data_IF_697320014270
#
_entry.id   IF_697320014270
#
_cell.length_a   1.000
_cell.length_b   1.000
_cell.length_c   1.000
_cell.angle_alpha   90.00
_cell.angle_beta   90.00
_cell.angle_gamma   90.00
#
_symmetry.space_group_name_H-M   'P 1'
#
loop_
_entity.id
_entity.type
_entity.pdbx_description
1 polymer ?
#
# COMPACT_ATOMS: atom_id res chain seq x y z
N UNK A 1 -42.81 -10.85 26.68
CA UNK A 1 -42.90 -11.49 25.06
C UNK A 1 -42.21 -10.22 24.37
N UNK A 2 -40.70 -10.08 24.79
CA UNK A 2 -39.94 -8.80 24.37
C UNK A 2 -40.42 -9.35 22.69
N UNK A 3 -40.91 -8.08 22.03
CA UNK A 3 -40.79 -7.75 20.53
C UNK A 3 -39.71 -7.66 20.52
N UNK A 4 -38.57 -7.90 19.48
CA UNK A 4 -36.96 -7.03 19.82
C UNK A 4 -37.52 -6.18 18.44
N UNK A 5 -37.47 -4.23 18.86
CA UNK A 5 -37.85 -3.55 18.14
C UNK A 5 -37.08 -3.67 17.29
N UNK A 6 -37.35 -4.46 15.91
CA UNK A 6 -36.48 -4.31 15.20
C UNK A 6 -36.89 -2.44 14.20
N UNK A 7 -35.68 -1.73 14.63
CA UNK A 7 -35.63 -0.41 13.97
C UNK A 7 -35.49 -0.51 12.54
N UNK A 8 -36.46 0.09 11.82
CA UNK A 8 -36.54 -0.10 10.34
C UNK A 8 -35.85 1.27 9.83
N UNK A 9 -34.99 1.35 9.27
CA UNK A 9 -33.87 2.94 9.03
C UNK A 9 -34.78 3.55 7.67
N UNK A 10 -35.51 4.76 8.60
CA UNK A 10 -35.66 5.74 7.07
C UNK A 10 -34.68 6.30 6.20
N UNK A 11 -34.73 6.40 4.93
CA UNK A 11 -33.19 6.88 4.14
C UNK A 11 -33.73 8.52 4.23
N UNK A 12 -35.12 9.16 4.48
CA UNK A 12 -35.32 10.59 4.40
C UNK A 12 -35.97 11.23 5.52
N UNK A 13 -34.85 10.89 6.71
CA UNK A 13 -35.25 11.79 7.89
C UNK A 13 -35.63 12.98 8.33
N UNK A 14 -34.72 13.68 7.46
CA UNK A 14 -34.67 15.08 6.97
C UNK A 14 -35.18 16.16 6.26
N UNK A 15 -36.93 16.31 6.61
CA UNK A 15 -37.30 16.95 5.51
C UNK A 15 -38.05 16.20 4.42
N UNK A 16 -38.04 15.04 4.63
CA UNK A 16 -38.43 14.34 3.56
C UNK A 16 -37.25 14.00 2.22
N UNK A 17 -36.04 14.70 2.44
CA UNK A 17 -34.99 15.42 1.55
C UNK A 17 -33.97 13.85 1.72
N UNK A 18 -33.49 13.22 0.35
CA UNK A 18 -32.02 12.22 0.52
C UNK A 18 -30.87 13.04 0.70
N UNK A 19 -31.33 14.08 -0.24
CA UNK A 19 -29.98 14.68 -0.23
C UNK A 19 -29.55 15.46 1.10
N UNK A 20 -30.76 16.10 1.96
CA UNK A 20 -30.48 16.59 3.14
C UNK A 20 -30.28 15.43 4.09
N UNK A 21 -31.04 14.38 4.19
CA UNK A 21 -30.77 13.34 4.99
C UNK A 21 -28.84 12.55 5.11
N UNK A 22 -28.93 12.71 3.62
CA UNK A 22 -27.42 12.58 2.92
C UNK A 22 -26.38 13.23 3.73
N UNK A 23 -26.58 14.37 3.87
CA UNK A 23 -25.36 15.69 4.53
C UNK A 23 -25.45 15.23 6.13
N UNK A 24 -26.88 14.83 6.44
CA UNK A 24 -27.20 15.09 7.59
C UNK A 24 -26.31 13.68 8.41
N UNK A 25 -26.72 12.69 7.49
CA UNK A 25 -25.77 11.27 7.87
C UNK A 25 -24.45 11.07 7.68
N UNK A 26 -23.40 12.62 6.54
CA UNK A 26 -22.68 12.40 6.66
C UNK A 26 -21.62 13.20 8.33
N UNK A 27 -22.17 13.88 8.77
CA UNK A 27 -21.82 14.52 9.91
C UNK A 27 -20.61 13.98 10.45
N UNK A 28 -20.52 12.37 11.12
CA UNK A 28 -19.67 12.06 11.55
C UNK A 28 -18.54 11.72 10.67
N UNK A 29 -18.18 11.40 9.66
CA UNK A 29 -17.32 11.81 8.35
C UNK A 29 -16.28 13.07 8.44
N UNK A 30 -17.77 14.24 8.07
CA UNK A 30 -17.20 15.67 8.18
C UNK A 30 -16.59 16.10 9.71
N UNK A 31 -16.73 15.80 10.65
CA UNK A 31 -16.72 16.06 12.06
C UNK A 31 -15.17 15.54 12.11
N UNK A 32 -15.08 14.16 11.56
CA UNK A 32 -13.57 13.03 11.65
C UNK A 32 -12.68 13.80 10.76
N UNK A 33 -13.02 14.34 9.63
CA UNK A 33 -11.92 14.56 8.79
C UNK A 33 -11.71 16.58 9.16
N UNK A 34 -12.64 17.04 9.53
CA UNK A 34 -12.06 18.35 10.04
C UNK A 34 -10.99 18.33 11.30
N UNK A 35 -11.69 17.44 11.86
CA UNK A 35 -10.75 17.57 13.39
C UNK A 35 -8.88 16.90 12.94
N UNK A 36 -9.08 15.93 11.96
CA UNK A 36 -8.33 14.93 11.13
C UNK A 36 -7.32 16.10 10.85
N UNK A 37 -7.55 16.89 9.63
CA UNK A 37 -7.10 17.48 8.57
C UNK A 37 -6.71 18.79 8.84
N UNK A 38 -8.06 19.53 10.03
CA UNK A 38 -7.98 21.10 9.78
C UNK A 38 -7.23 21.33 11.21
N UNK A 39 -8.09 20.35 12.36
CA UNK A 39 -7.56 20.36 13.85
C UNK A 39 -6.35 19.62 13.94
N UNK A 40 -5.90 19.04 13.57
CA UNK A 40 -4.82 18.17 13.61
C UNK A 40 -5.04 17.93 14.61
N UNK A 41 -5.90 16.81 15.33
CA UNK A 41 -5.62 16.42 16.83
C UNK A 41 -5.99 14.56 16.74
N UNK A 42 -5.37 14.07 17.86
CA UNK A 42 -4.89 12.62 17.71
C UNK A 42 -6.33 12.23 17.13
N UNK A 43 -5.56 10.82 16.04
CA UNK A 43 -7.06 10.06 15.52
C UNK A 43 -7.82 9.28 16.00
N UNK A 44 -7.41 9.13 17.79
CA UNK A 44 -8.34 7.73 18.37
C UNK A 44 -9.55 9.03 19.22
N UNK A 45 -8.99 10.65 19.40
CA UNK A 45 -10.23 11.57 19.65
C UNK A 45 -10.73 11.96 18.34
N UNK A 46 -10.39 11.79 16.94
CA UNK A 46 -11.16 12.07 16.32
C UNK A 46 -12.13 10.62 15.96
N UNK A 47 -11.79 9.89 16.11
CA UNK A 47 -12.93 8.66 16.41
C UNK A 47 -14.18 8.56 16.85
N UNK A 48 -13.47 8.68 17.99
CA UNK A 48 -14.88 8.97 19.14
C UNK A 48 -15.29 9.88 19.24
N UNK A 49 -14.89 10.95 18.27
CA UNK A 49 -16.26 12.18 18.20
C UNK A 49 -17.04 11.78 17.33
N UNK A 50 -16.51 11.22 16.01
CA UNK A 50 -17.22 11.01 15.19
C UNK A 50 -18.41 9.72 15.46
N UNK A 51 -17.82 8.66 16.74
CA UNK A 51 -18.42 7.53 16.92
C UNK A 51 -19.74 8.46 18.14
N UNK A 52 -19.28 9.42 19.03
CA UNK A 52 -20.79 9.90 19.47
C UNK A 52 -21.69 10.95 18.38
N UNK A 53 -21.07 11.51 17.50
CA UNK A 53 -22.22 12.26 16.22
C UNK A 53 -22.96 11.27 16.07
N UNK A 54 -22.42 10.24 15.11
CA UNK A 54 -23.22 8.92 14.69
C UNK A 54 -24.19 8.44 15.67
N UNK A 55 -23.92 8.33 17.31
CA UNK A 55 -24.82 7.94 18.37
C UNK A 55 -25.85 8.65 18.35
N UNK A 56 -25.67 10.09 18.46
CA UNK A 56 -26.62 10.95 18.68
C UNK A 56 -27.38 11.10 17.55
N UNK A 57 -26.93 11.26 16.24
CA UNK A 57 -27.71 11.45 14.95
C UNK A 57 -28.55 10.25 14.85
N UNK A 58 -28.65 9.32 15.61
CA UNK A 58 -28.70 7.85 15.59
C UNK A 58 -30.46 7.70 16.44
N UNK A 59 -29.82 8.63 17.53
CA UNK A 59 -31.03 8.89 18.35
C UNK A 59 -31.96 9.65 18.04
N UNK A 60 -31.48 11.08 17.87
CA UNK A 60 -32.37 12.45 17.50
C UNK A 60 -32.98 12.70 16.58
N UNK A 61 -32.22 12.04 15.35
CA UNK A 61 -32.49 12.04 13.60
C UNK A 61 -33.21 10.92 13.39
N UNK A 62 -32.82 9.78 13.75
CA UNK A 62 -33.65 8.39 12.80
C UNK A 62 -34.24 7.93 13.82
N UNK A 63 -34.19 8.45 15.39
CA UNK A 63 -35.43 8.02 16.25
C UNK A 63 -35.30 6.20 16.94
N UNK A 64 -33.91 6.29 16.16
CA UNK A 64 -32.85 5.05 16.79
C UNK A 64 -33.06 4.55 18.21
N UNK A 65 -34.11 3.26 18.86
CA UNK A 65 -33.93 3.09 19.98
C UNK A 65 -32.84 3.32 20.68
N UNK A 66 -32.80 3.51 21.84
CA UNK A 66 -31.14 3.64 22.74
C UNK A 66 -30.57 2.09 22.53
N UNK A 67 -31.43 1.30 23.41
CA UNK A 67 -30.96 -0.19 22.97
C UNK A 67 -30.04 -1.15 21.89
N UNK A 68 -30.65 -0.52 20.41
CA UNK A 68 -30.40 -0.66 19.25
C UNK A 68 -29.02 0.46 18.81
N UNK A 69 -28.98 1.72 19.68
CA UNK A 69 -27.75 2.15 19.42
C UNK A 69 -26.48 1.94 20.17
N UNK A 70 -26.83 1.54 21.04
CA UNK A 70 -25.69 0.77 22.12
C UNK A 70 -25.23 -0.50 21.01
N UNK A 71 -26.25 -1.34 21.53
CA UNK A 71 -26.22 -2.47 20.57
C UNK A 71 -25.18 -2.07 19.25
N UNK A 72 -25.03 -1.55 18.08
CA UNK A 72 -24.73 -0.94 16.99
C UNK A 72 -23.33 -0.65 17.27
N UNK A 73 -23.12 0.50 18.00
CA UNK A 73 -22.27 0.63 18.63
C UNK A 73 -21.08 -0.41 19.34
N UNK A 74 -21.56 -1.31 20.48
CA UNK A 74 -20.85 -2.05 20.61
C UNK A 74 -20.54 -3.75 19.72
N UNK A 75 -21.50 -3.81 19.23
CA UNK A 75 -20.85 -4.46 17.48
C UNK A 75 -19.42 -3.63 16.93
N UNK A 76 -19.65 -2.14 16.35
CA UNK A 76 -18.68 -1.56 15.92
C UNK A 76 -17.83 -1.80 16.66
N UNK A 77 -17.38 -1.70 17.90
CA UNK A 77 -16.26 -1.66 18.92
C UNK A 77 -15.52 -3.00 18.69
N UNK A 78 -16.85 -4.10 18.51
CA UNK A 78 -16.11 -5.97 18.98
C UNK A 78 -15.68 -5.83 17.36
N UNK A 79 -16.34 -5.29 15.77
CA UNK A 79 -16.07 -5.54 14.80
C UNK A 79 -14.36 -4.84 14.28
N UNK A 80 -14.12 -3.56 15.06
CA UNK A 80 -12.79 -2.58 15.05
C UNK A 80 -11.86 -3.74 16.20
N UNK A 81 -12.38 -4.24 17.36
CA UNK A 81 -11.01 -4.99 17.86
C UNK A 81 -10.80 -6.70 17.69
N UNK A 82 -11.87 -7.12 17.19
CA UNK A 82 -11.66 -8.57 16.41
C UNK A 82 -11.32 -8.81 15.03
N UNK A 83 -11.54 -8.73 14.07
CA UNK A 83 -11.19 -9.08 12.60
C UNK A 83 -9.80 -7.56 12.37
N UNK A 84 -10.61 -6.40 12.82
CA UNK A 84 -9.07 -5.66 12.39
C UNK A 84 -8.63 -5.34 13.00
N UNK A 85 -8.09 -5.48 14.06
CA UNK A 85 -6.81 -5.71 14.72
C UNK A 85 -6.38 -7.28 15.15
N UNK A 86 -7.02 -7.93 14.40
CA UNK A 86 -6.52 -9.27 14.08
C UNK A 86 -5.51 -8.84 12.90
N UNK A 87 -6.17 -9.00 11.77
CA UNK A 87 -5.60 -8.28 10.71
C UNK A 87 -4.46 -8.29 11.04
N UNK A 88 -4.56 -6.36 11.13
CA UNK A 88 -2.96 -5.74 11.73
C UNK A 88 -2.16 -6.27 12.61
N UNK A 89 -2.34 -6.90 13.57
CA UNK A 89 -1.33 -8.02 14.69
C UNK A 89 -0.76 -9.05 13.70
N UNK A 90 -2.02 -10.08 12.94
CA UNK A 90 -1.07 -10.91 11.96
C UNK A 90 0.04 -10.55 11.18
N UNK A 91 -0.48 -9.34 10.38
CA UNK A 91 0.42 -8.13 9.45
C UNK A 91 1.57 -7.96 10.12
N UNK A 92 1.76 -7.51 11.21
CA UNK A 92 2.51 -7.28 11.83
C UNK A 92 3.50 -8.32 12.22
N UNK A 93 3.06 -9.28 12.80
CA UNK A 93 3.66 -10.11 13.31
C UNK A 93 4.53 -11.21 11.79
N UNK A 94 3.46 -11.14 10.41
CA UNK A 94 4.10 -11.76 9.82
C UNK A 94 4.87 -10.72 8.70
N UNK A 95 5.12 -9.44 9.05
CA UNK A 95 6.59 -8.19 8.74
C UNK A 95 7.67 -8.36 9.51
N UNK A 96 7.17 -8.84 10.57
CA UNK A 96 8.35 -8.99 11.85
C UNK A 96 8.67 -10.60 11.80
N UNK A 97 8.31 -11.34 11.04
CA UNK A 97 9.10 -12.58 10.90
C UNK A 97 9.73 -12.82 9.19
N UNK A 98 9.55 -11.95 8.60
CA UNK A 98 10.05 -11.25 7.32
C UNK A 98 11.09 -10.92 7.31
N UNK A 99 11.14 -10.07 8.35
CA UNK A 99 12.29 -9.42 8.73
C UNK A 99 13.23 -10.02 9.66
N UNK A 100 12.53 -10.72 10.89
CA UNK A 100 13.33 -11.71 11.47
C UNK A 100 14.45 -12.74 10.71
N UNK A 101 13.70 -13.50 9.63
CA UNK A 101 14.10 -14.58 8.65
C UNK A 101 15.57 -13.54 7.73
N UNK A 102 15.24 -12.57 7.92
CA UNK A 102 15.99 -12.40 6.63
C UNK A 102 15.71 -11.92 5.72
N UNK A 103 14.38 -12.65 4.88
CA UNK A 103 13.92 -12.36 3.69
C UNK A 103 13.52 -11.32 3.30
N UNK A 104 13.42 -10.37 4.07
CA UNK A 104 12.65 -8.94 3.87
C UNK A 104 14.11 -8.19 3.30
N UNK A 105 15.56 -8.78 3.69
CA UNK A 105 16.54 -7.77 3.37
C UNK A 105 16.95 -8.78 1.68
N UNK A 106 16.92 -10.07 1.83
CA UNK A 106 17.39 -10.56 0.27
C UNK A 106 16.08 -9.98 -0.66
N UNK A 107 14.61 -9.72 -0.43
CA UNK A 107 14.04 -9.08 -0.83
C UNK A 107 14.25 -7.57 -1.60
N UNK A 108 14.79 -6.69 -0.71
CA UNK A 108 15.11 -5.03 -0.83
C UNK A 108 16.44 -5.16 -1.58
N UNK A 109 17.72 -6.43 -1.33
CA UNK A 109 18.51 -6.65 -2.40
C UNK A 109 18.13 -6.81 -3.80
N UNK A 110 17.10 -7.94 -3.86
CA UNK A 110 17.18 -7.65 -5.34
C UNK A 110 16.32 -7.16 -6.11
N UNK A 111 15.39 -6.30 -5.21
CA UNK A 111 14.61 -4.83 -6.07
C UNK A 111 15.80 -4.39 -6.45
N UNK A 112 16.86 -3.92 -5.34
CA UNK A 112 17.66 -2.61 -5.63
C UNK A 112 18.78 -3.49 -6.70
N UNK A 113 18.85 -4.58 -6.69
CA UNK A 113 20.03 -5.17 -7.71
C UNK A 113 19.55 -4.74 -9.24
N UNK A 114 17.79 -4.97 -10.11
CA UNK A 114 17.38 -4.80 -10.88
C UNK A 114 17.45 -3.64 -11.19
N UNK A 115 17.83 -2.56 -10.79
CA UNK A 115 18.13 -1.50 -11.37
C UNK A 115 19.22 -0.17 -10.18
N UNK A 116 19.92 0.50 -10.72
CA UNK A 116 20.50 1.65 -10.21
C UNK A 116 19.72 2.80 -9.96
N UNK A 117 19.17 3.19 -11.29
CA UNK A 117 18.25 4.42 -10.99
C UNK A 117 16.95 4.81 -9.70
N UNK A 118 17.07 5.68 -9.16
CA UNK A 118 16.61 5.97 -8.21
C UNK A 118 14.99 5.90 -8.85
N UNK A 119 14.62 6.61 -9.70
CA UNK A 119 12.99 6.99 -10.37
C UNK A 119 12.78 5.37 -10.82
N UNK A 120 13.26 4.28 -11.08
CA UNK A 120 12.87 2.72 -10.99
C UNK A 120 12.72 2.25 -9.77
N UNK A 121 13.61 2.91 -8.48
CA UNK A 121 13.48 1.97 -7.25
C UNK A 121 12.07 2.63 -6.74
N UNK A 122 11.49 3.68 -7.30
CA UNK A 122 10.54 4.16 -6.43
C UNK A 122 9.66 3.62 -7.71
N UNK A 123 9.61 3.02 -8.45
CA UNK A 123 8.14 2.39 -9.31
C UNK A 123 8.36 0.87 -8.74
N UNK A 124 9.33 0.27 -8.45
CA UNK A 124 9.24 -1.07 -7.70
C UNK A 124 8.59 -0.65 -6.08
N UNK A 125 9.32 -0.04 -5.56
CA UNK A 125 9.26 -0.42 -4.08
C UNK A 125 7.91 0.14 -3.81
N UNK A 126 8.15 1.88 -4.19
CA UNK A 126 6.84 2.76 -3.50
C UNK A 126 5.42 2.38 -3.91
N UNK A 127 5.66 2.06 -5.49
CA UNK A 127 4.18 1.55 -6.10
C UNK A 127 4.06 0.37 -6.36
N UNK A 128 5.06 -1.07 -6.89
CA UNK A 128 4.44 -2.14 -7.00
C UNK A 128 4.48 -2.62 -5.41
N UNK A 129 5.50 -3.12 -5.03
CA UNK A 129 5.66 -3.53 -3.78
C UNK A 129 5.07 -3.14 -2.29
N UNK A 130 5.16 -1.30 -2.82
CA UNK A 130 3.63 -0.74 -1.62
C UNK A 130 2.10 -1.65 -1.43
N UNK A 131 1.69 -1.43 -2.99
CA UNK A 131 0.33 -2.19 -3.40
C UNK A 131 0.23 -3.56 -3.56
N UNK A 132 1.21 -4.52 -3.28
CA UNK A 132 1.80 -5.63 -2.63
C UNK A 132 1.56 -5.63 -1.22
N UNK A 133 2.06 -5.17 -0.49
CA UNK A 133 2.08 -4.96 0.96
C UNK A 133 0.35 -3.92 1.42
N UNK A 134 -0.16 -3.23 0.68
CA UNK A 134 -1.27 -2.84 1.24
C UNK A 134 -2.48 -4.36 0.79
N UNK A 135 -2.37 -4.79 -0.60
CA UNK A 135 -2.97 -5.64 -0.37
C UNK A 135 -3.34 -6.52 0.46
N UNK A 136 -1.83 -7.07 1.14
CA UNK A 136 -2.11 -7.88 1.75
C UNK A 136 -2.46 -7.18 3.89
N UNK A 137 -1.62 -6.55 3.87
CA UNK A 137 -1.73 -6.24 5.75
C UNK A 137 -2.46 -4.64 5.75
N UNK A 138 -2.63 -3.71 4.64
CA UNK A 138 -3.36 -2.67 4.64
C UNK A 138 -3.03 -1.81 5.81
N UNK A 139 -4.06 -0.88 6.16
CA UNK A 139 -3.91 -0.13 7.53
C UNK A 139 -2.58 0.79 7.92
N UNK A 140 -2.02 1.09 6.72
CA UNK A 140 -0.77 2.14 6.60
C UNK A 140 0.23 1.54 6.88
N UNK A 141 0.20 0.44 7.18
CA UNK A 141 1.91 -0.75 7.58
C UNK A 141 2.62 -0.37 6.12
N UNK A 142 1.46 -0.54 4.92
CA UNK A 142 2.95 -0.44 3.58
C UNK A 142 3.41 1.10 3.69
N UNK A 143 2.72 1.50 3.93
CA UNK A 143 3.20 3.10 3.68
C UNK A 143 4.41 3.31 4.66
N UNK A 144 4.67 2.27 5.82
CA UNK A 144 5.78 2.96 6.74
C UNK A 144 7.10 2.05 6.24
N UNK A 145 6.43 0.52 5.90
CA UNK A 145 7.50 -0.15 5.10
C UNK A 145 8.12 0.08 4.09
N UNK A 146 7.50 0.72 3.17
CA UNK A 146 8.10 1.08 2.08
C UNK A 146 8.86 2.65 1.98
N UNK A 147 8.35 3.65 2.61
CA UNK A 147 9.38 4.51 3.47
C UNK A 147 10.35 4.27 4.07
N UNK A 148 10.62 3.42 4.88
CA UNK A 148 11.58 2.98 6.10
C UNK A 148 12.77 1.95 4.39
N UNK A 149 12.38 1.65 3.58
CA UNK A 149 13.13 1.20 2.50
C UNK A 149 13.81 1.84 1.43
N UNK A 150 12.86 3.24 1.60
CA UNK A 150 13.26 3.91 0.24
C UNK A 150 14.47 4.69 1.07
N UNK A 151 14.19 5.46 2.29
CA UNK A 151 15.17 5.89 3.03
C UNK A 151 16.44 5.20 3.70
N UNK A 152 16.43 4.06 3.43
CA UNK A 152 17.89 3.42 3.78
C UNK A 152 18.14 3.24 2.36
N UNK A 153 17.64 3.30 1.28
CA UNK A 153 18.06 3.43 -0.14
C UNK A 153 19.13 5.14 -0.39
N UNK A 154 18.84 5.39 0.70
CA UNK A 154 19.42 7.02 0.20
C UNK A 154 18.47 8.32 -0.01
N UNK A 155 17.36 8.14 0.15
CA UNK A 155 15.98 8.85 -0.12
C UNK A 155 16.24 9.78 1.17
N UNK A 156 15.79 10.97 0.80
CA UNK A 156 15.61 11.73 2.29
C UNK A 156 14.26 11.59 2.84
N UNK A 157 14.40 10.60 3.79
CA UNK A 157 13.40 10.41 4.94
C UNK A 157 11.84 10.74 4.19
N UNK A 158 11.94 12.29 4.59
CA UNK A 158 10.57 12.94 4.54
C UNK A 158 10.01 12.76 2.78
N UNK A 159 10.70 12.82 1.88
CA UNK A 159 10.64 12.35 0.68
C UNK A 159 10.03 11.35 0.33
N UNK A 160 10.73 10.05 1.19
CA UNK A 160 10.52 8.80 1.18
C UNK A 160 9.14 8.26 1.46
N UNK A 161 8.79 9.05 2.60
CA UNK A 161 7.59 9.11 3.25
C UNK A 161 6.52 9.51 2.31
N UNK A 162 6.41 10.86 1.40
CA UNK A 162 5.41 11.30 1.17
C UNK A 162 5.41 10.32 -0.32
N UNK A 163 6.48 10.31 -0.61
CA UNK A 163 6.22 9.01 -2.21
C UNK A 163 5.70 7.75 -2.03
N UNK A 164 5.80 7.04 -0.45
CA UNK A 164 5.19 5.91 -0.22
C UNK A 164 3.53 6.83 0.41
N UNK A 165 3.44 7.38 0.31
CA UNK A 165 1.98 8.29 0.79
C UNK A 165 1.23 8.33 -0.62
N UNK A 166 1.79 8.92 -1.37
CA UNK A 166 1.03 8.89 -2.87
C UNK A 166 1.24 7.89 -3.26
N UNK A 167 1.95 6.83 -3.38
CA UNK A 167 2.07 5.70 -4.16
C UNK A 167 0.59 4.84 -3.29
N UNK A 168 0.48 4.72 -2.32
CA UNK A 168 -1.05 4.22 -1.85
C UNK A 168 -2.09 4.38 -2.47
N UNK A 169 -2.10 5.46 -3.07
CA UNK A 169 -3.54 5.74 -3.14
C UNK A 169 -4.00 5.10 -4.25
N UNK A 170 -3.62 4.40 -4.70
CA UNK A 170 -3.91 3.29 -6.10
C UNK A 170 -4.70 2.01 -5.19
N UNK A 171 -4.08 1.10 -4.78
CA UNK A 171 -4.21 0.01 -3.94
C UNK A 171 -5.11 0.12 -2.52
N UNK A 172 -5.64 1.09 -2.40
CA UNK A 172 -6.18 1.36 -0.79
C UNK A 172 -7.61 0.56 -1.05
N UNK A 173 -8.41 0.91 -2.21
CA UNK A 173 -9.89 0.13 -2.57
C UNK A 173 -9.81 -0.92 -2.33
N UNK A 174 -8.94 -2.60 -2.54
CA UNK A 174 -9.02 -3.19 -2.61
C UNK A 174 -8.15 -3.63 -1.47
N UNK A 175 -7.23 -3.03 -0.45
CA UNK A 175 -6.20 -2.99 0.46
C UNK A 175 -6.99 -4.28 1.60
N UNK A 176 -5.98 -4.58 2.50
CA UNK A 176 -6.47 -5.84 3.49
C UNK A 176 -7.04 -7.06 2.77
N UNK A 177 -7.13 -7.35 1.75
CA UNK A 177 -7.75 -8.71 0.95
C UNK A 177 -8.90 -7.88 0.92
N UNK A 178 -9.40 -6.63 0.44
CA UNK A 178 -11.01 -6.15 -0.24
C UNK A 178 -11.82 -5.75 0.77
N UNK A 179 -11.18 -5.75 2.02
CA UNK A 179 -12.65 -5.58 3.12
C UNK A 179 -13.00 -3.98 3.04
N UNK A 180 -11.91 -2.82 2.42
CA UNK A 180 -13.39 -1.77 2.26
C UNK A 180 -14.68 -2.30 0.99
N UNK A 181 -13.97 -3.17 0.22
CA UNK A 181 -15.19 -2.91 -0.87
C UNK A 181 -15.91 -4.32 -0.06
N UNK A 182 -15.69 -5.74 0.71
CA UNK A 182 -16.56 -6.59 1.21
C UNK A 182 -16.97 -5.52 2.22
N UNK A 183 -17.14 -4.72 3.30
CA UNK A 183 -17.55 -4.15 4.15
C UNK A 183 -18.38 -2.94 3.47
N UNK A 184 -18.29 -2.72 2.42
CA UNK A 184 -19.58 -1.60 1.40
C UNK A 184 -20.53 -2.69 0.88
N UNK A 185 -20.10 -3.68 0.38
CA UNK A 185 -21.04 -4.64 -0.18
C UNK A 185 -22.25 -5.17 0.99
N UNK A 186 -21.40 -5.86 2.05
CA UNK A 186 -22.56 -6.06 3.83
C UNK A 186 -23.28 -4.52 3.98
N UNK A 187 -23.11 -3.75 3.96
CA UNK A 187 -23.58 -2.69 4.32
C UNK A 187 -24.56 -2.39 2.97
N UNK A 188 -24.51 -2.45 1.83
CA UNK A 188 -25.48 -2.32 0.57
C UNK A 188 -26.28 -2.90 0.86
N UNK A 189 -26.09 -4.37 0.44
CA UNK A 189 -26.60 -5.60 -0.24
C UNK A 189 -28.40 -5.41 0.42
N UNK A 190 -28.15 -5.46 1.78
CA UNK A 190 -29.17 -5.61 2.55
C UNK A 190 -30.04 -4.58 2.28
N UNK A 191 -29.65 -3.50 2.02
CA UNK A 191 -30.84 -1.61 1.96
C UNK A 191 -30.96 -1.94 0.04
N UNK A 192 -30.56 -2.84 -0.51
CA UNK A 192 -31.21 -2.84 -2.26
C UNK A 192 -31.76 -3.92 -1.84
N UNK A 193 -31.88 -4.99 -0.82
CA UNK A 193 -32.58 -6.33 -1.23
C UNK A 193 -32.06 -7.21 -1.80
N UNK A 194 -30.91 -6.79 -2.28
CA UNK A 194 -30.18 -7.60 -2.85
C UNK A 194 -28.80 -9.00 -2.22
N UNK A 195 -28.48 -9.66 -2.90
CA UNK A 195 -27.53 -10.73 -2.54
C UNK A 195 -26.54 -9.71 -1.83
N UNK A 196 -25.26 -10.33 -0.83
CA UNK A 196 -24.08 -9.39 -0.24
C UNK A 196 -23.33 -9.50 -1.12
N UNK A 197 -23.40 -11.09 -1.71
CA UNK A 197 -21.65 -11.38 -2.49
C UNK A 197 -22.10 -11.09 -4.06
N UNK A 198 -23.18 -11.00 -4.36
CA UNK A 198 -23.56 -10.64 -5.88
C UNK A 198 -23.28 -9.14 -5.84
N UNK A 199 -24.04 -8.23 -4.77
CA UNK A 199 -23.99 -7.08 -4.46
C UNK A 199 -21.70 -6.51 -4.12
N UNK A 200 -21.18 -7.08 -3.88
CA UNK A 200 -20.07 -7.12 -3.47
C UNK A 200 -19.45 -7.15 -4.58
N UNK A 201 -19.43 -8.51 -5.55
CA UNK A 201 -18.41 -8.47 -6.72
C UNK A 201 -19.17 -7.02 -8.34
N UNK A 202 -20.66 -6.72 -7.83
CA UNK A 202 -20.86 -5.71 -8.49
C UNK A 202 -19.91 -4.32 -8.60
N UNK A 203 -19.80 -3.92 -6.28
CA UNK A 203 -19.35 -3.10 -6.39
C UNK A 203 -17.58 -3.04 -6.69
N UNK A 204 -17.04 -4.41 -6.96
CA UNK A 204 -16.03 -4.35 -6.86
C UNK A 204 -15.58 -4.08 -8.51
N UNK A 205 -16.20 -4.62 -9.27
CA UNK A 205 -16.28 -4.28 -10.81
C UNK A 205 -16.46 -2.69 -10.94
N UNK A 206 -17.29 -1.89 -10.03
CA UNK A 206 -17.68 -0.77 -10.70
C UNK A 206 -16.04 0.04 -10.16
N UNK A 207 -15.87 -0.11 -9.14
CA UNK A 207 -14.35 0.55 -8.17
C UNK A 207 -13.44 -0.46 -9.23
N UNK A 208 -12.75 -1.02 -9.64
CA UNK A 208 -12.15 -1.45 -10.50
C UNK A 208 -12.23 -1.41 -11.95
N UNK A 209 -12.85 -0.39 -12.18
CA UNK A 209 -13.72 0.39 -13.52
C UNK A 209 -13.31 1.82 -13.55
N UNK A 210 -12.97 2.51 -12.10
CA UNK A 210 -12.66 3.78 -12.02
C UNK A 210 -11.57 4.33 -12.10
N UNK A 211 -11.08 3.07 -10.91
CA UNK A 211 -9.45 2.81 -10.43
C UNK A 211 -8.38 2.94 -11.67
N UNK A 212 -8.29 2.21 -12.46
CA UNK A 212 -7.33 1.64 -13.68
C UNK A 212 -6.69 3.12 -13.87
N UNK A 213 -7.45 4.07 -14.45
CA UNK A 213 -7.58 5.30 -14.56
C UNK A 213 -6.43 6.00 -13.91
N UNK A 214 -6.90 5.51 -12.64
CA UNK A 214 -6.05 6.49 -11.68
C UNK A 214 -4.37 5.99 -11.29
N UNK A 215 -4.42 4.44 -11.34
CA UNK A 215 -3.16 3.33 -11.42
C UNK A 215 -2.05 3.57 -12.44
N UNK A 216 -2.76 4.20 -13.83
CA UNK A 216 -2.24 4.38 -14.60
C UNK A 216 -1.13 6.04 -14.68
N UNK A 217 -1.86 7.01 -13.80
CA UNK A 217 -1.80 8.25 -13.50
C UNK A 217 -0.69 8.23 -12.61
N UNK A 218 -0.75 7.44 -11.54
CA UNK A 218 0.13 7.56 -10.22
C UNK A 218 1.59 7.29 -10.28
N UNK A 219 1.82 6.83 -11.20
CA UNK A 219 3.10 5.97 -11.26
C UNK A 219 4.23 7.16 -12.12
N UNK A 220 3.25 7.82 -13.17
CA UNK A 220 3.64 9.38 -13.52
C UNK A 220 3.89 10.09 -12.75
N UNK A 221 3.19 10.45 -12.21
CA UNK A 221 2.99 11.55 -10.64
C UNK A 221 4.05 11.41 -9.59
N UNK A 222 4.03 10.10 -9.38
CA UNK A 222 5.42 9.62 -8.37
C UNK A 222 6.72 10.06 -9.24
N UNK A 223 7.12 9.80 -10.60
CA UNK A 223 8.56 10.63 -10.71
C UNK A 223 8.67 11.85 -11.15
N UNK A 224 7.12 12.75 -11.66
CA UNK A 224 7.37 14.35 -11.46
C UNK A 224 7.11 14.94 -9.89
N UNK A 225 6.79 14.24 -9.08
CA UNK A 225 7.12 14.71 -7.75
C UNK A 225 8.67 14.36 -7.59
N UNK A 226 9.46 13.28 -8.05
CA UNK A 226 10.66 12.87 -7.10
C UNK A 226 11.89 13.68 -8.53
N UNK A 227 11.52 14.06 -9.50
CA UNK A 227 12.36 14.01 -10.30
C UNK A 227 12.15 15.38 -11.40
N UNK A 228 10.94 15.66 -11.13
CA UNK A 228 10.15 17.01 -12.34
C UNK A 228 10.01 16.07 -13.50
N UNK A 229 8.97 16.80 -14.05
CA UNK A 229 8.43 16.62 -15.71
C UNK A 229 9.35 15.75 -16.54
N UNK A 230 10.09 16.23 -17.24
CA UNK A 230 11.25 16.16 -17.98
C UNK A 230 12.23 14.52 -17.51
N UNK A 231 12.28 14.52 -15.54
CA UNK A 231 12.89 13.30 -16.28
C UNK A 231 11.93 12.29 -16.21
N UNK A 232 11.06 12.23 -15.74
CA UNK A 232 9.79 11.21 -16.11
C UNK A 232 9.30 10.92 -17.90
N UNK A 233 9.53 12.15 -18.18
CA UNK A 233 9.27 11.52 -20.00
C UNK A 233 10.83 10.68 -20.41
N UNK A 234 12.11 10.69 -19.79
CA UNK A 234 13.00 9.81 -20.26
C UNK A 234 13.03 8.46 -19.58
N UNK A 235 12.09 7.90 -18.41
CA UNK A 235 10.98 6.31 -17.67
C UNK A 235 9.82 6.87 -18.26
N UNK A 236 9.12 7.08 -19.11
CA UNK A 236 7.86 7.12 -19.65
C UNK A 236 7.69 5.23 -20.07
N UNK A 237 8.29 4.51 -20.55
CA UNK A 237 8.39 3.20 -20.93
C UNK A 237 7.83 2.56 -20.14
N UNK A 238 9.07 2.62 -18.64
CA UNK A 238 8.58 1.94 -17.11
C UNK A 238 7.64 2.35 -16.74
N UNK A 239 7.40 3.62 -16.33
CA UNK A 239 6.34 4.18 -16.02
C UNK A 239 5.01 3.80 -16.75
N UNK A 240 4.81 3.43 -17.92
CA UNK A 240 3.59 3.17 -18.91
C UNK A 240 3.32 1.55 -18.49
N UNK A 241 4.13 1.02 -18.47
CA UNK A 241 4.32 -0.92 -18.09
C UNK A 241 4.05 -0.92 -17.02
N UNK A 242 4.64 0.07 -15.93
CA UNK A 242 4.21 -0.22 -14.36
C UNK A 242 2.88 0.07 -13.95
N UNK A 243 1.97 0.97 -14.83
CA UNK A 243 0.93 1.17 -14.80
C UNK A 243 -0.12 0.71 -15.42
N UNK A 244 -0.07 0.58 -16.81
CA UNK A 244 -1.17 -0.24 -17.16
C UNK A 244 -0.81 -1.44 -16.87
N UNK A 245 -0.30 -2.23 -16.77
CA UNK A 245 0.22 -3.90 -16.17
C UNK A 245 -0.58 -4.09 -14.93
N UNK A 246 -0.28 -2.91 -14.09
CA UNK A 246 -1.64 -2.86 -12.94
C UNK A 246 -2.80 -2.15 -13.49
N UNK A 247 -2.80 -1.77 -13.56
CA UNK A 247 -4.51 -1.07 -14.16
C UNK A 247 -4.67 -2.13 -14.77
N UNK A 248 -4.47 -2.62 -16.14
CA UNK A 248 -5.17 -3.61 -16.48
C UNK A 248 -5.02 -4.86 -15.96
N UNK A 249 -4.63 -5.68 -14.61
CA UNK A 249 -4.70 -6.82 -14.15
C UNK A 249 -5.78 -6.21 -12.81
N UNK A 250 -5.73 -4.79 -12.40
CA UNK A 250 -6.59 -4.59 -11.51
C UNK A 250 -8.45 -4.59 -11.70
N UNK A 251 -8.40 -4.14 -13.34
CA UNK A 251 -9.95 -4.25 -14.10
C UNK A 251 -9.71 -6.10 -14.22
N UNK A 252 -9.40 -6.69 -14.51
CA UNK A 252 -9.56 -8.17 -14.86
C UNK A 252 -10.15 -8.70 -13.34
N UNK A 253 -9.30 -8.70 -12.39
CA UNK A 253 -9.54 -9.46 -11.21
C UNK A 253 -10.45 -8.55 -10.68
N UNK A 254 -10.94 -7.72 -10.37
CA UNK A 254 -11.84 -7.05 -9.95
C UNK A 254 -13.26 -7.22 -10.16
N UNK A 255 -13.17 -7.44 -11.74
CA UNK A 255 -14.38 -7.51 -12.33
C UNK A 255 -14.86 -9.02 -12.49
N UNK A 256 -13.24 -10.06 -12.71
CA UNK A 256 -14.23 -11.22 -12.97
C UNK A 256 -13.92 -12.23 -11.96
N UNK A 257 -13.03 -12.36 -10.60
CA UNK A 257 -12.55 -12.97 -9.34
C UNK A 257 -13.20 -11.98 -7.83
N UNK A 258 -12.86 -11.20 -8.03
CA UNK A 258 -13.09 -10.45 -6.87
C UNK A 258 -12.25 -9.11 -6.10
N UNK A 259 -12.89 -8.62 -5.06
CA UNK A 259 -11.95 -7.72 -4.26
C UNK A 259 -10.91 -8.04 -4.14
N UNK A 260 -10.77 -9.11 -3.11
CA UNK A 260 -9.63 -9.76 -1.95
C UNK A 260 -8.08 -9.85 -2.65
N UNK A 261 -8.06 -10.39 -3.64
CA UNK A 261 -7.07 -10.25 -4.26
C UNK A 261 -6.43 -9.32 -5.60
N UNK A 262 -7.19 -8.48 -5.33
CA UNK A 262 -6.90 -7.31 -6.71
C UNK A 262 -5.95 -6.85 -7.09
N UNK A 263 -5.47 -6.24 -5.87
CA UNK A 263 -3.89 -5.23 -5.73
C UNK A 263 -2.91 -6.18 -5.40
N UNK A 264 -2.99 -7.28 -5.28
CA UNK A 264 -2.16 -8.63 -5.00
C UNK A 264 -1.43 -8.87 -6.13
N UNK A 265 -2.11 -9.39 -7.01
CA UNK A 265 -1.95 -9.79 -8.14
C UNK A 265 -1.97 -8.64 -9.42
N UNK A 266 -2.67 -7.57 -9.43
CA UNK A 266 -1.80 -6.19 -10.16
C UNK A 266 -0.42 -6.22 -9.81
N UNK A 267 -0.26 -6.11 -8.68
CA UNK A 267 1.21 -5.84 -7.73
C UNK A 267 2.44 -6.91 -8.07
N UNK A 268 2.15 -8.26 -8.09
CA UNK A 268 3.02 -9.07 -8.68
C UNK A 268 2.98 -9.26 -10.07
N UNK A 269 2.37 -9.14 -10.89
CA UNK A 269 2.24 -8.91 -12.61
C UNK A 269 2.99 -7.86 -12.82
N UNK A 270 2.58 -6.13 -12.15
CA UNK A 270 3.25 -4.83 -12.51
C UNK A 270 4.48 -5.21 -12.11
N UNK A 271 5.35 -5.56 -11.06
CA UNK A 271 6.43 -5.61 -10.37
C UNK A 271 7.23 -6.53 -11.83
N UNK A 272 7.09 -7.72 -11.88
CA UNK A 272 7.30 -8.61 -13.31
C UNK A 272 7.21 -7.82 -14.30
N UNK A 273 6.62 -7.44 -14.63
CA UNK A 273 6.61 -6.88 -16.15
C UNK A 273 8.02 -5.76 -16.27
N UNK A 274 7.80 -5.06 -14.83
CA UNK A 274 8.59 -3.63 -15.07
C UNK A 274 10.19 -4.86 -14.96
N UNK A 275 10.46 -5.44 -14.49
CA UNK A 275 11.56 -6.40 -14.14
C UNK A 275 12.27 -6.94 -15.60
N UNK A 276 10.90 -7.59 -16.02
CA UNK A 276 10.86 -7.68 -17.40
C UNK A 276 11.53 -7.37 -18.42
N UNK A 277 10.69 -5.92 -18.49
CA UNK A 277 11.41 -5.13 -19.28
C UNK A 277 12.76 -4.28 -18.98
N UNK A 278 13.21 -4.15 -17.71
CA UNK A 278 14.35 -4.02 -17.42
C UNK A 278 15.70 -4.94 -17.75
N UNK A 279 14.84 -5.93 -18.15
CA UNK A 279 16.12 -7.18 -18.93
C UNK A 279 16.48 -6.37 -20.34
N UNK A 280 15.60 -5.73 -21.14
CA UNK A 280 15.48 -5.69 -22.60
C UNK A 280 16.21 -4.01 -22.30
N UNK A 281 15.37 -2.88 -21.48
CA UNK A 281 15.56 -1.87 -22.04
C UNK A 281 16.27 -0.92 -20.48
N UNK A 282 17.00 0.03 -21.01
CA UNK A 282 17.67 0.59 -19.62
C UNK A 282 17.14 2.22 -19.97
N UNK A 283 17.16 2.97 -19.04
CA UNK A 283 17.26 4.43 -19.25
C UNK A 283 18.23 5.14 -19.98
N UNK A 284 18.52 5.90 -21.05
CA UNK A 284 19.62 6.74 -21.43
C UNK A 284 20.26 7.22 -20.57
N UNK A 285 20.01 7.75 -19.34
CA UNK A 285 20.58 8.18 -18.47
C UNK A 285 19.93 8.05 -17.27
N UNK A 286 20.98 7.46 -16.08
CA UNK A 286 20.63 6.98 -14.88
C UNK A 286 20.58 8.09 -13.86
N UNK A 287 19.21 8.68 -13.58
CA UNK A 287 19.14 9.40 -12.30
C UNK A 287 19.82 8.33 -11.05
N UNK A 288 19.98 9.27 -10.09
CA UNK A 288 20.81 9.47 -9.09
C UNK A 288 20.56 10.99 -8.06
N UNK A 289 20.54 10.80 -7.25
CA UNK A 289 20.53 12.07 -5.98
C UNK A 289 21.87 12.97 -6.00
N UNK A 290 21.84 14.29 -6.02
CA UNK A 290 22.53 15.02 -6.20
C UNK A 290 24.68 15.16 -5.34
N UNK A 291 24.21 13.69 -4.09
CA UNK A 291 25.46 13.58 -3.80
C UNK A 291 26.11 12.28 -3.84
N UNK A 292 25.37 11.43 -5.34
CA UNK A 292 25.49 10.18 -5.43
C UNK A 292 26.26 10.21 -7.11
N UNK A 293 27.87 10.28 -7.05
CA UNK A 293 28.76 10.16 -8.26
C UNK A 293 28.19 8.82 -9.09
N UNK A 294 27.64 8.53 -10.19
CA UNK A 294 27.34 7.58 -10.74
C UNK A 294 29.11 6.59 -10.99
N UNK A 295 28.66 5.63 -10.54
CA UNK A 295 30.13 5.04 -10.29
C UNK A 295 30.15 4.81 -12.03
N UNK A 296 31.67 4.87 -12.38
CA UNK A 296 31.43 4.91 -13.63
C UNK A 296 31.86 3.28 -14.09
N UNK A 297 31.48 2.92 -15.26
CA UNK A 297 31.76 1.53 -15.12
C UNK A 297 32.92 1.12 -15.20
N UNK A 298 33.12 -0.39 -14.29
CA UNK A 298 34.79 0.04 -13.54
C UNK A 298 35.09 -0.82 -15.28
N UNK A 299 35.99 0.20 -15.78
CA UNK A 299 37.13 -0.33 -16.41
C UNK A 299 38.24 -1.33 -15.83
N UNK A 300 38.15 -2.38 -16.83
CA UNK A 300 39.31 -3.37 -16.40
C UNK A 300 41.28 -3.15 -15.46
N UNK A 301 40.80 -2.85 -14.26
CA UNK A 301 42.18 -2.41 -13.91
C UNK A 301 43.12 -3.85 -13.92
N UNK A 302 44.59 -2.82 -14.98
CA UNK A 302 45.40 -3.53 -14.81
C UNK A 302 45.98 -3.63 -13.55
N UNK A 303 46.05 -4.50 -12.96
CA UNK A 303 46.89 -4.95 -11.72
C UNK A 303 48.39 -4.80 -12.01
N UNK A 304 48.97 -3.53 -12.29
CA UNK A 304 50.49 -3.53 -12.33
C UNK A 304 51.44 -3.66 -11.23
N UNK A 305 51.92 -5.25 -11.03
CA UNK A 305 53.17 -5.19 -9.70
C UNK A 305 53.79 -4.56 -9.87
N UNK A 306 54.01 -3.86 -7.96
CA UNK A 306 55.61 -3.77 -7.80
C UNK A 306 55.55 -3.70 -6.09
N UNK A 307 56.78 -4.86 -6.35
CA UNK A 307 57.12 -5.07 -5.04
C UNK A 307 58.13 -4.40 -4.05
N UNK A 308 57.74 -4.03 -2.70
CA UNK A 308 58.78 -3.22 -2.11
C UNK A 308 58.62 -2.68 -0.70
N UNK A 309 58.97 -2.63 0.20
CA UNK A 309 58.75 -2.64 1.70
C UNK A 309 58.32 -1.71 2.39
N UNK A 310 57.27 -1.90 3.51
CA UNK A 310 57.20 -1.51 4.86
C UNK A 310 57.86 -0.36 5.06
N UNK A 311 56.32 0.62 5.16
CA UNK A 311 56.60 1.90 6.31
C UNK A 311 55.16 1.87 7.17
N UNK A 312 54.80 1.70 8.16
CA UNK A 312 53.70 2.38 9.33
C UNK A 312 54.38 3.85 9.25
N UNK A 313 52.59 4.35 8.76
CA UNK A 313 52.61 5.80 9.92
C UNK A 313 50.97 5.60 9.83
N UNK A 314 51.02 5.77 11.06
CA UNK A 314 49.67 5.81 11.98
C UNK A 314 48.59 7.12 11.54
N UNK A 315 47.54 7.03 10.70
CA UNK A 315 46.47 8.31 10.80
C UNK A 315 45.58 7.81 11.28
N UNK A 316 44.66 8.30 12.37
CA UNK A 316 43.63 8.04 12.76
C UNK A 316 42.48 8.85 12.17
N UNK A 317 42.21 8.15 11.00
CA UNK A 317 41.11 8.18 9.45
C UNK A 317 41.24 6.97 9.00
N UNK A 318 41.79 6.28 8.66
CA UNK A 318 41.50 4.79 8.18
C UNK A 318 40.65 4.00 8.64
N UNK A 319 40.18 4.05 10.02
CA UNK A 319 39.70 3.14 10.80
C UNK A 319 37.57 3.06 10.31
N UNK A 320 37.50 4.35 10.03
CA UNK A 320 35.90 4.44 9.16
C UNK A 320 36.20 4.21 7.85
N UNK A 321 37.19 3.75 6.92
CA UNK A 321 37.49 3.56 5.49
C UNK A 321 37.01 1.78 5.53
N UNK A 322 37.55 1.25 6.47
CA UNK A 322 37.79 -0.21 6.66
C UNK A 322 36.33 -0.96 6.62
N UNK A 323 35.56 -0.65 7.25
CA UNK A 323 34.17 -1.17 7.71
C UNK A 323 32.73 -0.91 6.60
N UNK A 324 33.35 -0.64 4.96
CA UNK A 324 32.53 -1.15 4.22
C UNK A 324 32.98 -1.86 3.23
N UNK A 325 33.53 -3.14 3.29
CA UNK A 325 33.87 -4.29 2.26
C UNK A 325 32.62 -5.53 3.12
N UNK A 326 31.49 -5.12 3.29
CA UNK A 326 30.42 -5.98 3.18
C UNK A 326 30.69 -6.71 1.83
N UNK A 327 31.33 -7.80 1.87
CA UNK A 327 30.91 -8.52 0.85
C UNK A 327 29.90 -8.87 -0.11
N UNK A 328 29.77 -8.62 -1.30
CA UNK A 328 28.67 -8.20 -2.04
C UNK A 328 27.68 -9.37 -2.07
N UNK A 329 26.69 -9.62 -0.62
CA UNK A 329 26.16 -11.26 -0.62
C UNK A 329 25.09 -10.87 -1.91
N UNK A 330 25.56 -11.93 -2.60
CA UNK A 330 24.69 -12.67 -3.63
C UNK A 330 23.56 -13.26 -3.75
N UNK A 331 22.17 -13.36 -3.27
CA UNK A 331 21.29 -14.20 -3.36
C UNK A 331 21.06 -15.28 -4.37
N UNK A 332 20.76 -16.41 -3.86
CA UNK A 332 20.58 -17.28 -5.51
C UNK A 332 19.53 -17.31 -5.68
N UNK A 333 19.36 -16.90 -7.12
CA UNK A 333 17.54 -17.46 -7.58
C UNK A 333 16.94 -18.22 -6.51
N UNK A 334 17.37 -19.25 -6.12
CA UNK A 334 16.40 -19.99 -5.43
C UNK A 334 16.20 -19.69 -4.05
N UNK A 335 16.78 -18.42 -3.71
CA UNK A 335 16.79 -17.90 -2.26
C UNK A 335 15.59 -16.55 -2.51
N UNK A 336 15.87 -16.12 -3.67
CA UNK A 336 15.12 -14.94 -3.93
C UNK A 336 13.71 -15.73 -4.18
N UNK A 337 13.39 -16.47 -5.16
CA UNK A 337 11.82 -17.14 -5.19
C UNK A 337 11.33 -17.82 -3.99
N UNK A 338 12.71 -18.26 -3.09
CA UNK A 338 11.91 -18.46 -1.81
C UNK A 338 11.47 -17.60 -0.84
N UNK A 339 12.12 -16.62 -0.70
CA UNK A 339 12.10 -15.46 0.27
C UNK A 339 10.82 -14.54 -0.42
N UNK A 340 10.04 -14.82 -1.89
CA UNK A 340 8.86 -14.14 -2.45
C UNK A 340 8.26 -15.14 -2.01
N UNK A 341 8.22 -16.69 -1.96
CA UNK A 341 7.39 -17.76 -1.40
C UNK A 341 6.36 -17.54 -0.30
N UNK A 342 6.82 -16.69 0.37
CA UNK A 342 5.75 -16.30 1.52
C UNK A 342 4.79 -15.78 1.49
N UNK A 343 4.77 -14.44 0.34
CA UNK A 343 4.03 -14.01 0.00
C UNK A 343 2.92 -15.11 -0.97
N UNK A 344 3.77 -15.56 -1.78
CA UNK A 344 2.58 -16.92 -2.84
C UNK A 344 1.66 -17.52 -2.29
N UNK A 345 2.83 -18.37 -0.79
CA UNK A 345 2.06 -19.01 0.31
C UNK A 345 0.51 -18.67 0.66
N UNK A 346 0.79 -17.21 0.93
CA UNK A 346 -0.38 -16.34 1.22
C UNK A 346 -1.42 -16.09 0.46
N UNK A 347 -1.10 -15.60 -0.58
CA UNK A 347 -2.47 -15.31 -1.75
C UNK A 347 -3.13 -17.22 -2.19
N UNK A 348 -2.37 -18.09 -2.43
CA UNK A 348 -2.69 -19.18 -1.91
C UNK A 348 -3.53 -19.94 -0.97
N UNK A 349 -3.38 -19.60 0.13
CA UNK A 349 -4.28 -19.88 1.41
C UNK A 349 -5.26 -18.77 0.96
N UNK A 350 -5.14 -17.41 0.87
CA UNK A 350 -6.19 -16.87 0.69
C UNK A 350 -7.05 -17.61 -0.34
N UNK A 351 -6.70 -17.95 -1.52
CA UNK A 351 -7.68 -18.31 -2.80
C UNK A 351 -8.55 -20.05 -2.09
N UNK A 352 -7.53 -20.03 -1.38
CA UNK A 352 -8.35 -21.85 -1.06
C UNK A 352 -9.39 -21.49 0.41
N UNK A 353 -9.31 -20.77 1.05
CA UNK A 353 -10.04 -20.30 2.23
C UNK A 353 -11.20 -19.21 1.46
N UNK A 354 -11.30 -18.82 0.09
CA UNK A 354 -12.90 -18.42 -0.67
C UNK A 354 -13.33 -19.24 -1.37
N UNK A 355 -12.84 -20.46 -1.60
CA UNK A 355 -13.33 -21.69 -1.78
C UNK A 355 -14.63 -22.67 -1.16
#
# INVERSE_FOLDING_TARGET
>A
MDVFLAFHQTYQPVLGSILLSALVAGLPLYVLFVMLAILRLPAWICALAALLTAAVLGLLVWGMPFGVTLGATTEGMAFGLWPISWIVLNAIVFHNLTVASGDFDVIKRSLTRLTTDRRLQTLLIAFSFGALLEGIAGFGAPVAITASILASLGFEPVTAAVLALLANTAPVAFGSIGIPVVTLGGLVGPILHKDVTQTTLALSAMVGRQLPVFSIIIPAYLIVVLAGWRKMREILPAVLVTGISFAIVQFLVSNFVGPQLTDIIAALVSMGCLAVLLRFWRPKSVWLFAGEAAAAPAGPRRIMGSSGPARRADLPGQAAAATGRAGEVTDSPAHIARAYGMYVVLVVVILIGQM
#
